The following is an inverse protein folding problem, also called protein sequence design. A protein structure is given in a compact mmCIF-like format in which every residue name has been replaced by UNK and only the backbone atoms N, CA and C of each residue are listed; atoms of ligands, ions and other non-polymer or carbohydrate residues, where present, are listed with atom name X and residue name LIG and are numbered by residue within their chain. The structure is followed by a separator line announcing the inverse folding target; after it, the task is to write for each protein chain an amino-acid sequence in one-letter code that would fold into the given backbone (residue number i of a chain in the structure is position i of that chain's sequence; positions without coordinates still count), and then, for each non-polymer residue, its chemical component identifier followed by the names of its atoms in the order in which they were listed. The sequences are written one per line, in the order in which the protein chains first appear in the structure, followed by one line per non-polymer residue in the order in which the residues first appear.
data_IF_055645741088
#
_entry.id   IF_055645741088
#
_cell.length_a   1.000
_cell.length_b   1.000
_cell.length_c   1.000
_cell.angle_alpha   90.00
_cell.angle_beta   90.00
_cell.angle_gamma   90.00
#
_symmetry.space_group_name_H-M   'P 1'
#
loop_
_entity.id
_entity.type
_entity.pdbx_description
1 polymer ?
#
# COMPACT_ATOMS: atom_id res chain seq x y z
N UNK A 1 -3.46 6.38 -6.33
CA UNK A 1 -4.05 6.63 -5.34
C UNK A 1 -3.44 7.64 -4.11
N UNK A 2 -3.79 8.32 -3.81
CA UNK A 2 -3.18 9.73 -2.59
C UNK A 2 -3.49 9.43 -1.31
N UNK A 3 -2.13 10.18 -0.33
CA UNK A 3 -2.49 10.32 1.09
C UNK A 3 -1.58 11.78 1.04
N UNK A 4 -2.04 12.26 2.21
CA UNK A 4 -1.93 13.54 2.66
C UNK A 4 -1.39 13.35 4.23
N UNK A 5 -0.71 13.96 4.97
CA UNK A 5 -0.28 13.38 6.02
C UNK A 5 0.07 14.70 6.85
N UNK A 6 -0.63 14.84 8.17
CA UNK A 6 -0.18 16.19 9.18
C UNK A 6 0.12 15.55 10.61
N UNK A 7 1.59 16.08 10.31
CA UNK A 7 1.67 16.06 12.21
C UNK A 7 0.85 16.53 13.33
N UNK A 8 0.32 16.05 14.32
CA UNK A 8 -0.57 16.43 15.31
C UNK A 8 0.71 16.95 16.60
N UNK A 9 0.37 17.85 17.38
CA UNK A 9 0.83 17.90 18.83
C UNK A 9 0.81 17.08 19.93
N UNK A 10 -0.75 16.54 19.73
CA UNK A 10 -0.88 15.79 20.98
C UNK A 10 -0.63 14.01 20.02
N UNK A 11 -1.03 13.29 21.00
CA UNK A 11 -0.85 11.48 20.59
C UNK A 11 -1.82 11.33 19.81
N UNK A 12 -3.17 12.29 19.01
CA UNK A 12 -4.22 12.00 18.38
C UNK A 12 -4.04 10.94 17.43
N UNK A 13 -4.67 10.19 16.53
CA UNK A 13 -4.27 9.51 15.40
C UNK A 13 -5.51 9.75 14.90
N UNK A 14 -5.84 10.33 13.34
CA UNK A 14 -6.89 9.89 12.98
C UNK A 14 -6.49 10.27 11.43
N UNK A 15 -7.60 8.80 11.11
CA UNK A 15 -7.50 8.29 9.53
C UNK A 15 -8.93 8.32 8.91
N UNK A 16 -9.01 8.83 7.73
CA UNK A 16 -10.37 9.52 6.59
C UNK A 16 -9.79 8.55 5.87
N UNK A 17 -11.03 8.04 5.37
CA UNK A 17 -10.70 7.17 4.00
C UNK A 17 -12.32 7.98 3.05
N UNK A 18 -11.67 8.78 2.09
CA UNK A 18 -12.28 9.69 1.16
C UNK A 18 -13.62 8.58 -0.14
N UNK A 19 -12.79 7.24 0.04
CA UNK A 19 -13.53 6.11 -0.82
C UNK A 19 -14.30 5.22 -0.12
N UNK A 20 -13.77 4.95 1.16
CA UNK A 20 -14.92 4.67 2.51
C UNK A 20 -16.20 5.56 2.64
N UNK A 21 -16.00 6.21 3.46
CA UNK A 21 -16.74 7.89 3.87
C UNK A 21 -16.74 7.45 5.43
N UNK A 22 -15.77 6.61 5.67
CA UNK A 22 -15.20 6.22 6.99
C UNK A 22 -13.88 7.08 7.63
N UNK A 23 -13.74 6.84 8.99
CA UNK A 23 -13.33 7.35 9.68
C UNK A 23 -13.02 6.99 11.00
N UNK A 24 -11.37 6.47 11.24
CA UNK A 24 -11.17 6.35 12.77
C UNK A 24 -10.13 7.47 13.26
N UNK A 25 -10.69 7.72 14.42
CA UNK A 25 -10.39 8.81 15.22
C UNK A 25 -9.93 7.44 16.91
N UNK A 26 -8.87 7.96 17.18
CA UNK A 26 -8.21 7.48 18.35
C UNK A 26 -7.04 8.05 19.01
N UNK A 27 -7.51 8.30 20.50
CA UNK A 27 -6.23 9.51 21.02
C UNK A 27 -4.70 8.80 21.65
N UNK A 28 -4.94 7.32 21.19
CA UNK A 28 -3.09 6.80 20.90
C UNK A 28 -2.99 5.51 19.92
N UNK A 29 -1.88 5.31 19.76
CA UNK A 29 -1.62 4.38 18.54
C UNK A 29 -2.12 2.82 19.37
N UNK A 30 -1.94 2.60 20.28
CA UNK A 30 -2.46 1.33 20.91
C UNK A 30 -4.03 1.29 20.74
N UNK A 31 -5.24 2.24 21.10
CA UNK A 31 -6.50 2.63 20.72
C UNK A 31 -6.94 2.50 19.45
N UNK A 32 -5.80 3.56 18.32
CA UNK A 32 -6.10 3.30 16.95
C UNK A 32 -5.24 1.57 16.43
N UNK A 33 -4.87 0.91 16.97
CA UNK A 33 -4.34 -0.93 16.82
C UNK A 33 -5.73 -1.41 16.83
N UNK A 34 -6.56 -1.49 17.42
CA UNK A 34 -7.26 -2.43 18.30
C UNK A 34 -8.81 -1.84 18.21
N UNK A 35 -9.16 -0.52 17.14
CA UNK A 35 -10.27 -0.03 16.75
C UNK A 35 -10.40 -1.02 15.72
N UNK A 36 -12.18 -1.30 15.78
CA UNK A 36 -12.69 -1.87 15.01
C UNK A 36 -13.36 -1.17 13.63
N UNK A 37 -13.07 -1.66 12.41
CA UNK A 37 -13.51 -0.79 11.05
C UNK A 37 -13.00 -1.15 9.78
N UNK A 38 -12.66 -0.81 8.83
CA UNK A 38 -12.17 -1.07 7.53
C UNK A 38 -10.90 -0.77 7.37
N UNK A 39 -10.11 -0.20 8.42
CA UNK A 39 -8.90 0.28 8.67
C UNK A 39 -7.58 -0.48 8.82
N UNK A 40 -8.00 -2.16 8.83
CA UNK A 40 -7.28 -3.29 9.06
C UNK A 40 -5.35 -3.07 8.64
N UNK A 41 -5.66 -2.58 7.02
CA UNK A 41 -4.41 -3.07 6.31
C UNK A 41 -3.43 -1.35 7.14
N UNK A 42 -3.97 -0.40 7.20
CA UNK A 42 -3.31 0.78 8.08
C UNK A 42 -2.96 0.65 9.36
N UNK A 43 -3.86 0.02 9.96
CA UNK A 43 -3.67 -0.62 11.33
C UNK A 43 -2.17 -1.59 11.74
N UNK A 44 -2.37 -2.59 10.47
CA UNK A 44 -1.30 -3.32 10.09
C UNK A 44 -0.04 -2.63 10.15
N UNK A 45 0.00 -1.70 9.04
CA UNK A 45 0.93 -0.68 8.56
C UNK A 45 1.78 0.03 9.97
N UNK A 46 1.04 0.68 10.71
CA UNK A 46 1.03 1.52 12.06
C UNK A 46 1.42 0.46 13.11
N UNK A 47 1.00 -0.62 13.07
CA UNK A 47 1.78 -1.78 13.91
C UNK A 47 3.49 -2.07 13.39
N UNK A 48 3.43 -2.16 12.23
CA UNK A 48 5.06 -2.41 11.83
C UNK A 48 6.13 -1.35 12.54
N UNK A 49 5.34 0.15 11.60
CA UNK A 49 5.77 1.42 11.50
C UNK A 49 6.13 1.76 13.25
N UNK A 50 5.18 1.63 13.93
CA UNK A 50 5.46 2.01 14.89
C UNK A 50 5.66 3.73 15.56
N UNK A 51 4.78 4.24 14.63
CA UNK A 51 5.07 5.97 14.79
C UNK A 51 4.74 7.02 16.46
N UNK A 52 5.32 7.54 17.09
CA UNK A 52 5.70 8.16 17.93
C UNK A 52 4.91 9.68 18.04
N UNK A 53 4.07 9.96 17.11
CA UNK A 53 3.73 10.77 17.02
C UNK A 53 2.26 10.72 17.03
N UNK A 54 1.26 12.11 17.04
CA UNK A 54 0.20 11.50 16.57
C UNK A 54 -0.36 12.30 15.28
N UNK A 55 -1.35 11.94 14.15
CA UNK A 55 -1.10 12.41 13.39
C UNK A 55 -2.94 12.89 12.29
N UNK A 56 -2.93 13.34 11.69
CA UNK A 56 -4.02 13.35 10.35
C UNK A 56 -3.92 12.63 9.31
N UNK A 57 -3.83 11.88 8.92
CA UNK A 57 -4.06 10.76 7.73
C UNK A 57 -5.31 10.87 6.47
N UNK A 58 -5.65 11.23 5.50
CA UNK A 58 -6.26 11.05 4.49
C UNK A 58 -6.13 10.84 3.70
N UNK A 59 -6.82 9.93 2.90
CA UNK A 59 -6.16 8.86 1.73
C UNK A 59 -8.10 8.80 1.02
N UNK A 60 -7.60 8.63 -0.54
CA UNK A 60 -8.45 8.66 -1.29
C UNK A 60 -7.57 7.86 -2.84
N UNK A 61 -8.41 6.79 -3.34
CA UNK A 61 -8.34 6.03 -4.51
C UNK A 61 -9.00 6.15 -5.67
N UNK A 62 -8.32 6.13 -6.70
CA UNK A 62 -8.65 6.58 -8.18
C UNK A 62 -9.45 5.40 -8.68
N UNK A 63 -9.32 4.55 -8.03
CA UNK A 63 -10.04 3.08 -8.39
C UNK A 63 -10.86 2.57 -7.14
N UNK A 64 -11.52 1.11 -7.62
CA UNK A 64 -12.38 0.91 -6.74
C UNK A 64 -12.09 0.08 -5.77
N UNK A 65 -12.61 -0.25 -4.39
CA UNK A 65 -12.23 -1.52 -4.03
C UNK A 65 -12.06 -2.73 -4.48
N UNK A 66 -11.25 -3.75 -4.33
CA UNK A 66 -11.54 -4.98 -4.63
C UNK A 66 -11.59 -5.41 -6.25
N UNK A 67 -10.75 -4.00 -6.74
CA UNK A 67 -10.61 -4.00 -8.04
C UNK A 67 -10.00 -5.15 -9.23
N UNK A 68 -8.90 -6.07 -7.95
CA UNK A 68 -7.68 -6.41 -8.38
C UNK A 68 -6.51 -5.79 -9.34
N UNK A 69 -6.79 -4.47 -8.78
CA UNK A 69 -5.60 -3.83 -9.79
C UNK A 69 -4.44 -3.09 -8.70
N UNK A 70 -4.34 -4.62 -7.44
CA UNK A 70 -3.06 -4.11 -6.95
C UNK A 70 -3.13 -3.26 -5.60
N UNK A 71 -5.17 -2.90 -5.33
CA UNK A 71 -4.93 -1.56 -4.98
C UNK A 71 -4.64 -1.54 -3.03
N UNK A 72 -4.40 -2.96 -2.25
CA UNK A 72 -3.95 -2.66 -1.36
C UNK A 72 -2.27 -2.13 -1.14
N UNK A 73 -1.35 -2.96 -2.11
CA UNK A 73 -0.25 -2.67 -2.31
C UNK A 73 0.41 -1.37 -2.50
N UNK A 74 -0.80 -0.52 -3.45
CA UNK A 74 -0.85 0.65 -3.89
C UNK A 74 -1.22 1.43 -2.67
N UNK A 75 -2.06 1.37 -1.35
CA UNK A 75 -2.23 1.87 -0.16
C UNK A 75 -1.04 1.99 0.45
N UNK A 76 -0.59 1.17 0.65
CA UNK A 76 0.44 0.32 2.10
C UNK A 76 1.57 1.63 0.92
N UNK A 77 1.70 1.08 -0.15
CA UNK A 77 3.05 2.24 -0.79
C UNK A 77 2.82 3.92 -0.36
N UNK A 78 1.74 4.55 -0.69
CA UNK A 78 0.97 6.00 -0.42
C UNK A 78 1.09 6.11 1.39
N UNK A 79 0.77 4.82 2.02
CA UNK A 79 1.04 5.64 3.37
C UNK A 79 2.76 5.36 4.37
N UNK A 80 3.23 4.25 3.97
CA UNK A 80 4.47 4.32 3.76
C UNK A 80 5.42 5.54 3.78
N UNK A 81 4.68 6.02 1.93
CA UNK A 81 5.38 7.18 1.67
C UNK A 81 5.17 8.72 2.67
N UNK A 82 4.03 8.05 3.09
CA UNK A 82 3.64 9.65 3.93
C UNK A 82 4.04 9.17 5.22
N UNK A 83 4.71 8.21 6.12
CA UNK A 83 5.61 7.87 7.13
C UNK A 83 6.73 8.24 6.84
N UNK A 84 7.63 7.92 5.16
CA UNK A 84 8.84 7.88 5.51
C UNK A 84 9.63 9.34 4.93
N UNK A 85 8.61 10.00 4.63
CA UNK A 85 8.29 11.93 4.22
C UNK A 85 9.03 12.65 5.56
N UNK A 86 8.44 11.65 7.12
CA UNK A 86 8.73 12.63 8.01
C UNK A 86 10.02 12.04 8.47
N UNK A 87 10.49 10.99 7.84
CA UNK A 87 11.57 10.44 8.91
C UNK A 87 12.98 10.79 8.40
N UNK A 88 13.77 10.80 9.17
CA UNK A 88 15.54 11.78 8.66
C UNK A 88 16.38 10.55 8.20
N UNK A 89 16.17 8.90 8.47
CA UNK A 89 16.57 8.03 8.01
C UNK A 89 15.42 7.08 7.30
N UNK A 90 15.60 8.08 5.72
CA UNK A 90 14.76 7.29 4.69
C UNK A 90 14.46 6.06 4.92
N UNK A 91 14.02 4.90 4.52
CA UNK A 91 13.84 4.03 4.18
C UNK A 91 13.93 4.08 2.36
N UNK A 92 14.69 3.34 2.02
CA UNK A 92 14.50 3.01 0.36
C UNK A 92 13.56 2.59 -0.05
N UNK A 93 13.50 2.17 -1.56
CA UNK A 93 12.33 1.06 -1.85
C UNK A 93 11.90 -0.25 -1.51
N UNK A 94 13.29 -1.02 -1.60
CA UNK A 94 13.09 -2.61 -1.00
C UNK A 94 12.61 -2.44 0.24
N UNK A 95 13.15 -1.34 1.53
CA UNK A 95 12.89 -1.29 2.87
C UNK A 95 11.10 -0.95 2.45
N UNK A 96 10.61 -0.08 1.50
CA UNK A 96 9.17 -0.09 1.99
C UNK A 96 8.63 -1.01 1.12
N UNK A 97 8.85 -1.61 0.38
CA UNK A 97 8.34 -2.97 0.15
C UNK A 97 8.31 -3.69 0.90
N UNK A 98 9.25 -4.38 1.51
CA UNK A 98 9.28 -5.51 2.97
C UNK A 98 8.53 -5.10 3.83
N UNK A 99 8.48 -3.93 4.11
CA UNK A 99 7.46 -3.37 5.03
C UNK A 99 5.95 -3.48 4.96
N UNK A 100 5.49 -3.37 3.69
CA UNK A 100 4.36 -3.24 3.40
C UNK A 100 4.23 -5.09 2.90
N UNK A 101 5.04 -5.84 2.45
CA UNK A 101 4.87 -7.16 2.40
C UNK A 101 4.74 -7.66 4.04
N UNK A 102 5.23 -7.18 4.57
CA UNK A 102 5.39 -7.99 6.56
C UNK A 102 3.35 -7.13 6.66
N UNK A 103 3.15 -6.47 6.43
CA UNK A 103 1.74 -5.38 7.05
C UNK A 103 0.80 -6.12 6.51
N UNK A 104 0.98 -6.77 5.09
CA UNK A 104 -0.10 -7.50 4.56
C UNK A 104 -0.47 -8.82 4.61
N UNK A 105 0.86 -9.95 4.70
CA UNK A 105 1.49 -10.88 4.48
C UNK A 105 1.23 -12.01 5.93
N UNK A 106 2.05 -10.69 7.07
CA UNK A 106 2.19 -11.22 8.41
C UNK A 106 1.28 -11.03 9.40
N UNK A 107 0.82 -9.24 9.18
CA UNK A 107 0.41 -9.05 10.50
C UNK A 107 -1.41 -9.20 9.86
N UNK A 108 -1.50 -8.59 8.50
CA UNK A 108 -3.01 -8.77 8.46
C UNK A 108 -3.13 -10.14 7.87
N UNK A 109 -2.45 -11.14 7.50
CA UNK A 109 -2.72 -12.87 7.04
C UNK A 109 -3.09 -13.00 6.03
N UNK A 110 -3.06 -11.75 4.91
CA UNK A 110 -3.45 -12.32 3.47
C UNK A 110 -3.12 -12.97 2.75
N UNK A 111 -2.93 -14.16 2.30
CA UNK A 111 -2.01 -14.97 1.64
C UNK A 111 -1.80 -14.10 0.28
N UNK A 112 -0.73 -14.27 -0.64
CA UNK A 112 -0.04 -13.58 -1.81
C UNK A 112 1.69 -13.76 -1.65
N UNK A 113 2.08 -13.34 -2.88
CA UNK A 113 3.42 -13.02 -2.64
C UNK A 113 3.59 -11.79 -2.91
N UNK A 114 5.20 -11.31 -3.42
CA UNK A 114 5.48 -10.36 -3.13
C UNK A 114 5.68 -8.97 -4.04
N UNK A 115 4.73 -9.68 -5.37
CA UNK A 115 4.85 -8.99 -6.87
C UNK A 115 4.39 -7.25 -6.54
N UNK A 116 2.85 -7.33 -6.10
CA UNK A 116 1.80 -6.30 -5.55
C UNK A 116 3.02 -4.95 -4.82
N UNK A 117 3.67 -5.53 -3.83
CA UNK A 117 4.04 -4.61 -3.32
C UNK A 117 5.84 -3.95 -3.83
N UNK A 118 6.12 -4.76 -4.20
CA UNK A 118 7.07 -4.27 -5.34
C UNK A 118 7.09 -3.50 -6.43
N UNK A 119 5.82 -3.87 -7.23
CA UNK A 119 5.24 -3.35 -8.23
C UNK A 119 4.80 -2.12 -7.93
N UNK A 120 4.55 -1.57 -6.74
CA UNK A 120 3.49 -0.74 -6.26
C UNK A 120 4.77 0.75 -5.91
N UNK A 121 5.68 0.05 -4.86
CA UNK A 121 6.42 0.70 -4.48
C UNK A 121 7.53 1.41 -5.46
N UNK A 122 8.11 0.13 -6.42
CA UNK A 122 9.04 0.93 -7.61
C UNK A 122 8.39 1.64 -9.01
N UNK A 123 7.05 1.36 -9.11
CA UNK A 123 6.61 1.72 -10.45
C UNK A 123 6.99 1.45 -12.03
N UNK A 124 6.60 1.84 -12.83
CA UNK A 124 7.34 1.83 -13.92
C UNK A 124 7.00 0.42 -14.54
N UNK A 125 7.96 0.36 -15.67
CA UNK A 125 8.64 -1.09 -15.82
C UNK A 125 9.72 -2.04 -15.44
N UNK A 126 9.38 -2.53 -14.64
CA UNK A 126 10.82 -3.88 -14.07
C UNK A 126 10.60 -5.27 -14.64
N UNK A 127 11.68 -5.51 -14.09
CA UNK A 127 11.84 -7.13 -14.55
C UNK A 127 12.33 -7.61 -13.24
N UNK A 128 11.35 -8.43 -12.32
CA UNK A 128 11.81 -8.48 -11.15
C UNK A 128 11.61 -10.11 -10.28
N UNK A 129 13.04 -10.30 -9.87
CA UNK A 129 13.52 -11.59 -9.35
C UNK A 129 13.11 -11.70 -7.98
N UNK A 130 12.81 -12.83 -7.54
CA UNK A 130 12.31 -12.78 -6.09
C UNK A 130 12.95 -14.31 -5.69
N UNK A 131 14.12 -14.07 -5.08
CA UNK A 131 14.79 -14.53 -4.57
C UNK A 131 15.19 -15.05 -2.87
N UNK A 132 15.57 -15.86 -2.26
CA UNK A 132 15.13 -16.38 -1.18
C UNK A 132 16.30 -15.55 0.15
N UNK A 133 17.05 -14.74 -0.79
CA UNK A 133 18.17 -13.85 0.26
C UNK A 133 18.05 -12.68 -0.28
N UNK A 134 17.26 -12.17 -1.05
CA UNK A 134 17.18 -11.11 -1.62
C UNK A 134 16.41 -10.66 -3.17
N UNK A 135 15.22 -9.90 -3.12
CA UNK A 135 14.93 -9.45 -4.35
C UNK A 135 15.61 -8.51 -5.21
N UNK A 136 15.66 -8.97 -6.39
CA UNK A 136 16.47 -7.74 -7.76
C UNK A 136 15.41 -7.29 -7.91
N UNK A 137 15.42 -6.06 -8.48
CA UNK A 137 14.52 -5.11 -9.68
C UNK A 137 15.43 -4.50 -10.44
N UNK A 138 15.10 -4.68 -11.82
CA UNK A 138 15.41 -4.52 -13.07
C UNK A 138 14.54 -3.55 -13.61
N UNK A 139 15.39 -2.44 -13.96
CA UNK A 139 14.24 -1.31 -14.61
C UNK A 139 14.10 -1.59 -16.03
N UNK A 140 13.19 -1.65 -16.48
CA UNK A 140 13.23 -1.88 -18.24
C UNK A 140 13.00 -0.02 -19.17
N UNK A 141 13.73 0.55 -19.37
CA UNK A 141 14.00 1.51 -20.11
C UNK A 141 13.24 1.64 -21.58
N UNK A 142 12.32 1.79 -21.80
CA UNK A 142 11.49 1.59 -22.90
C UNK A 142 11.45 3.14 -23.28
N UNK A 143 11.53 2.67 -24.56
CA UNK A 143 11.59 3.87 -25.46
C UNK A 143 10.10 4.79 -25.53
N UNK A 144 9.74 6.17 -25.66
CA UNK A 144 8.81 6.69 -25.59
C UNK A 144 7.54 6.16 -26.64
N UNK A 145 8.17 6.24 -27.59
CA UNK A 145 6.79 5.64 -28.61
C UNK A 145 6.65 4.32 -28.29
N UNK A 146 7.62 3.11 -27.66
CA UNK A 146 6.94 1.31 -27.12
C UNK A 146 5.70 1.60 -26.17
N UNK A 147 6.34 2.75 -25.18
CA UNK A 147 5.46 3.00 -23.81
C UNK A 147 3.95 3.05 -24.75
N UNK A 148 4.06 4.38 -25.63
CA UNK A 148 2.65 4.35 -25.89
C UNK A 148 1.87 3.47 -26.82
N UNK A 149 2.81 3.33 -27.79
CA UNK A 149 1.87 1.94 -28.56
C UNK A 149 1.55 0.89 -27.52
N UNK A 150 2.09 0.68 -26.49
CA UNK A 150 1.96 -0.58 -25.22
C UNK A 150 0.05 -0.01 -24.56
N UNK A 151 0.74 1.38 -24.47
CA UNK A 151 -0.79 1.81 -23.79
C UNK A 151 -2.06 1.81 -24.76
N UNK A 152 -1.96 2.09 -25.65
CA UNK A 152 -2.56 2.68 -27.06
C UNK A 152 -3.42 0.85 -27.39
N UNK A 153 -2.82 0.00 -27.16
CA UNK A 153 -3.13 -1.89 -27.13
C UNK A 153 -3.39 -2.24 -26.17
N UNK A 154 -3.75 -1.65 -24.78
CA UNK A 154 -4.18 -2.31 -23.87
C UNK A 154 -5.83 -1.60 -23.72
N UNK A 155 -6.66 -2.74 -23.17
CA UNK A 155 -8.05 -2.40 -23.12
C UNK A 155 -8.29 -2.86 -21.67
N UNK A 156 -8.75 -2.27 -20.85
CA UNK A 156 -9.61 -2.54 -19.17
C UNK A 156 -10.83 -2.81 -19.30
N UNK A 157 -11.43 -3.54 -19.04
CA UNK A 157 -12.57 -4.30 -18.86
C UNK A 157 -12.73 -4.35 -17.34
N UNK A 158 -13.99 -3.44 -16.99
CA UNK A 158 -14.44 -3.73 -15.97
C UNK A 158 -15.30 -4.93 -15.74
N UNK A 159 -15.15 -5.88 -14.75
CA UNK A 159 -16.24 -7.20 -15.42
C UNK A 159 -17.40 -6.93 -14.18
N UNK A 160 -17.30 -5.69 -13.23
CA UNK A 160 -18.53 -5.56 -11.83
C UNK A 160 -18.20 -6.27 -11.40
N UNK A 161 -16.85 -7.11 -10.76
CA UNK A 161 -17.31 -8.28 -9.65
C UNK A 161 -15.92 -8.26 -9.26
N UNK A 162 -16.37 -7.37 -7.26
CA UNK A 162 -15.10 -7.54 -6.75
C UNK A 162 -14.32 -8.44 -6.10
N UNK A 163 -12.93 -9.07 -6.26
CA UNK A 163 -12.30 -9.96 -5.98
C UNK A 163 -11.47 -9.74 -4.30
N UNK A 164 -11.67 -10.26 -3.79
CA UNK A 164 -10.46 -10.42 -2.14
C UNK A 164 -9.32 -11.67 -2.82
N UNK A 165 -8.58 -10.76 -3.07
CA UNK A 165 -7.23 -11.58 -3.58
C UNK A 165 -6.59 -12.78 -2.82
N UNK A 166 -6.65 -12.31 -1.60
CA UNK A 166 -6.19 -13.57 -1.09
C UNK A 166 -7.19 -15.14 -1.01
N UNK A 167 -8.49 -14.86 -1.35
CA UNK A 167 -8.85 -16.21 -1.41
C UNK A 167 -8.90 -16.84 -3.03
N UNK A 168 -8.05 -15.89 -3.64
CA UNK A 168 -7.33 -17.10 -5.45
C UNK A 168 -6.32 -17.72 -5.25
N UNK A 169 -5.47 -17.00 -4.23
CA UNK A 169 -4.17 -18.15 -3.48
C UNK A 169 -4.53 -19.10 -2.55
N UNK A 170 -5.16 -19.09 -2.29
CA UNK A 170 -5.58 -20.35 -1.55
C UNK A 170 -5.84 -21.53 -2.29
N UNK A 171 -6.28 -21.08 -3.53
CA UNK A 171 -6.70 -22.36 -4.33
C UNK A 171 -5.62 -22.54 -5.52
N UNK A 172 -4.38 -22.18 -5.40
CA UNK A 172 -3.30 -22.71 -6.17
C UNK A 172 -2.07 -23.07 -5.53
#
# INVERSE_FOLDING_TARGET
SHGTMRVRDDSKIIISSLDLGETLSADSLEEALIEKGPFGLIQSLMHVVQPKYGFELSLNSDFPLGSGLGGSATLSAVVLGCFNMLRKDKWNEHELAEIAFQAERLHLGIAGGWQDQYAAVFGGFNFIEFHPEENIVSPIRLQSDIALELEESLILCDTGIGHHSGNIHDDQ
#
